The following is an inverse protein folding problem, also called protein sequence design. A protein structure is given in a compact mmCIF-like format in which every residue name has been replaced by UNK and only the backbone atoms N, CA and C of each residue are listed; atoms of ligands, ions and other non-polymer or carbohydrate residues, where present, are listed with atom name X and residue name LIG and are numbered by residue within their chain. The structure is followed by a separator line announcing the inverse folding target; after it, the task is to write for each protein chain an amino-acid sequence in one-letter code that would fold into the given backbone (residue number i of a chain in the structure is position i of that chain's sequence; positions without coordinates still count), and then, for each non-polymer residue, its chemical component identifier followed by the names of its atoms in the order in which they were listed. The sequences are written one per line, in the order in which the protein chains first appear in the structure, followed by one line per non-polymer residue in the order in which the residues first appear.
data_IF_899939697292
#
_entry.id   IF_899939697292
#
_cell.length_a   1.000
_cell.length_b   1.000
_cell.length_c   1.000
_cell.angle_alpha   90.00
_cell.angle_beta   90.00
_cell.angle_gamma   90.00
#
_symmetry.space_group_name_H-M   'P 1'
#
loop_
_entity.id
_entity.type
_entity.pdbx_description
1 polymer ?
#
# COMPACT_ATOMS: atom_id res chain seq x y z
N UNK A 1 0.17 -7.64 -11.22
CA UNK A 1 -0.87 -7.15 -11.52
C UNK A 1 -1.11 -5.54 -12.67
N UNK A 2 -1.00 -5.91 -14.06
CA UNK A 2 -1.44 -4.69 -14.78
C UNK A 2 -2.59 -3.90 -14.59
N UNK A 3 -2.81 -2.90 -14.58
CA UNK A 3 -4.19 -1.85 -15.05
C UNK A 3 -5.05 -2.64 -15.76
N UNK A 4 -4.54 -3.04 -16.68
CA UNK A 4 -5.43 -3.58 -18.10
C UNK A 4 -6.32 -5.22 -17.38
N UNK A 5 -5.20 -5.98 -17.20
CA UNK A 5 -5.63 -7.07 -16.43
C UNK A 5 -6.57 -6.86 -15.00
N UNK A 6 -6.69 -6.23 -14.68
CA UNK A 6 -7.36 -5.64 -12.89
C UNK A 6 -8.91 -4.87 -14.20
N UNK A 7 -8.85 -4.55 -15.11
CA UNK A 7 -9.74 -3.91 -15.70
C UNK A 7 -10.59 -5.06 -16.38
N UNK A 8 -10.05 -5.89 -16.73
CA UNK A 8 -10.72 -7.34 -17.02
C UNK A 8 -10.75 -8.18 -16.37
N UNK A 9 -10.93 -8.35 -15.12
CA UNK A 9 -11.46 -8.65 -13.88
C UNK A 9 -12.30 -7.97 -13.34
N UNK A 10 -12.69 -7.05 -13.29
CA UNK A 10 -13.40 -5.97 -12.86
C UNK A 10 -14.64 -6.02 -13.94
N UNK A 11 -14.95 -6.06 -15.44
CA UNK A 11 -15.74 -6.39 -16.54
C UNK A 11 -16.18 -7.38 -16.19
N UNK A 12 -15.03 -8.65 -15.56
CA UNK A 12 -16.57 -10.10 -15.09
C UNK A 12 -17.76 -9.57 -14.09
N UNK A 13 -16.93 -8.96 -13.39
CA UNK A 13 -18.56 -9.41 -12.29
C UNK A 13 -19.06 -7.62 -12.65
N UNK A 14 -18.72 -6.68 -13.29
CA UNK A 14 -19.56 -5.71 -12.96
C UNK A 14 -20.19 -5.84 -15.12
N UNK A 15 -21.09 -5.58 -15.92
CA UNK A 15 -21.23 -5.41 -16.74
C UNK A 15 -20.38 -4.50 -17.87
N UNK A 16 -19.82 -4.47 -19.04
CA UNK A 16 -19.28 -3.09 -19.44
C UNK A 16 -20.57 -2.26 -19.90
N UNK A 17 -21.62 -2.74 -20.23
CA UNK A 17 -22.68 -2.05 -20.61
C UNK A 17 -23.15 -1.02 -19.43
N UNK A 18 -23.20 -1.62 -18.19
CA UNK A 18 -23.39 -0.96 -17.25
C UNK A 18 -22.79 0.65 -16.71
N UNK A 19 -21.19 -0.05 -16.94
CA UNK A 19 -20.50 0.82 -16.55
C UNK A 19 -20.50 2.22 -17.70
N UNK A 20 -20.65 1.57 -19.12
CA UNK A 20 -21.03 2.67 -20.51
C UNK A 20 -22.12 3.17 -19.91
N UNK A 21 -22.97 3.08 -19.41
CA UNK A 21 -24.27 3.86 -19.61
C UNK A 21 -23.96 4.63 -18.11
N UNK A 22 -23.48 4.04 -17.09
CA UNK A 22 -23.74 5.38 -15.41
C UNK A 22 -22.40 6.20 -16.00
N UNK A 23 -20.95 5.89 -16.82
CA UNK A 23 -20.11 6.75 -17.02
C UNK A 23 -20.24 8.27 -17.69
N UNK A 24 -21.35 7.62 -19.04
CA UNK A 24 -21.75 8.15 -19.90
C UNK A 24 -20.67 7.98 -20.66
N UNK A 25 -19.83 6.59 -21.09
CA UNK A 25 -18.52 6.43 -22.24
C UNK A 25 -19.25 5.15 -23.30
N UNK A 26 -18.55 5.47 -24.37
CA UNK A 26 -18.83 4.34 -25.30
C UNK A 26 -18.52 2.80 -24.67
N UNK A 27 -19.26 1.96 -25.18
CA UNK A 27 -19.03 0.69 -24.67
C UNK A 27 -17.42 0.30 -25.10
N UNK A 28 -17.42 0.34 -26.07
CA UNK A 28 -15.59 0.10 -27.28
C UNK A 28 -14.90 0.88 -26.26
N UNK A 29 -14.84 1.94 -25.59
CA UNK A 29 -14.16 2.43 -24.73
C UNK A 29 -13.85 1.47 -23.60
N UNK A 30 -14.86 1.13 -22.87
CA UNK A 30 -14.37 -0.07 -21.72
C UNK A 30 -14.10 -1.27 -21.45
N UNK A 31 -14.56 -1.32 -23.37
CA UNK A 31 -13.44 -2.30 -23.32
C UNK A 31 -12.00 -2.59 -23.80
N UNK A 32 -11.58 -1.23 -24.62
CA UNK A 32 -10.72 -0.57 -24.97
C UNK A 32 -9.69 -1.04 -23.62
N UNK A 33 -10.12 0.01 -22.37
CA UNK A 33 -9.51 0.10 -20.76
C UNK A 33 -8.71 -1.63 -19.92
N UNK A 34 -9.58 -2.27 -21.10
CA UNK A 34 -8.96 -3.98 -20.40
C UNK A 34 -8.11 -4.71 -21.26
N UNK A 35 -7.98 -4.03 -22.63
CA UNK A 35 -6.76 -4.32 -23.36
C UNK A 35 -5.10 -3.58 -23.04
N UNK A 36 -4.14 -4.41 -23.57
CA UNK A 36 -2.73 -4.35 -23.62
C UNK A 36 -2.32 -2.88 -24.26
N UNK A 37 -1.50 -2.24 -23.30
CA UNK A 37 -0.99 -0.83 -23.90
C UNK A 37 -0.55 -1.08 -25.92
N UNK A 38 -1.28 -0.38 -26.23
CA UNK A 38 -0.58 -0.64 -27.89
C UNK A 38 0.51 0.18 -28.26
N UNK A 39 1.87 0.12 -27.85
CA UNK A 39 3.16 0.85 -27.89
C UNK A 39 3.53 1.79 -26.95
N UNK A 40 4.85 1.91 -26.31
CA UNK A 40 5.55 2.56 -24.97
C UNK A 40 5.45 3.96 -25.48
N UNK A 41 5.28 4.53 -26.83
CA UNK A 41 4.93 5.85 -27.23
C UNK A 41 3.24 6.52 -27.71
N UNK A 42 3.01 5.80 -27.67
CA UNK A 42 1.03 5.68 -28.04
C UNK A 42 0.33 6.35 -26.91
N UNK A 43 -0.24 7.36 -27.38
CA UNK A 43 -1.37 8.30 -26.76
C UNK A 43 -2.59 7.28 -26.82
N UNK A 44 -2.90 6.27 -26.59
CA UNK A 44 -3.56 5.26 -27.11
C UNK A 44 -4.46 4.86 -26.17
N UNK A 45 -5.60 5.99 -25.57
CA UNK A 45 -7.10 5.50 -24.48
C UNK A 45 -6.08 5.28 -23.72
N UNK A 46 -5.27 6.01 -23.07
CA UNK A 46 -4.99 5.19 -21.30
C UNK A 46 -6.14 5.25 -20.53
N UNK A 47 -5.93 3.84 -20.16
CA UNK A 47 -7.49 3.57 -19.12
C UNK A 47 -6.98 4.21 -17.45
N UNK A 48 -7.88 4.53 -16.92
CA UNK A 48 -8.46 5.63 -15.81
C UNK A 48 -7.18 5.13 -15.16
N UNK A 49 -6.85 3.90 -14.46
CA UNK A 49 -5.72 3.49 -13.68
C UNK A 49 -4.26 4.02 -14.02
N UNK A 50 -4.53 4.02 -15.44
CA UNK A 50 -2.80 4.11 -15.84
C UNK A 50 -2.40 5.69 -16.01
N UNK A 51 -3.56 6.67 -16.03
CA UNK A 51 -3.62 7.93 -15.47
C UNK A 51 -3.60 8.51 -14.01
N UNK A 52 -3.94 7.78 -13.29
CA UNK A 52 -3.66 7.86 -12.10
C UNK A 52 -2.35 7.83 -11.53
N UNK A 53 -1.47 6.05 -11.77
CA UNK A 53 -0.34 6.12 -11.90
C UNK A 53 0.68 7.27 -12.54
N UNK A 54 0.31 7.57 -13.68
CA UNK A 54 1.21 8.77 -14.69
C UNK A 54 0.63 9.87 -13.44
N UNK A 55 0.02 10.38 -12.96
CA UNK A 55 -0.18 11.36 -12.19
C UNK A 55 0.69 11.44 -11.02
N UNK A 56 0.85 10.45 -10.48
CA UNK A 56 1.54 9.91 -9.16
C UNK A 56 3.29 9.95 -9.08
N UNK A 57 3.47 9.43 -10.55
CA UNK A 57 4.48 9.58 -11.03
C UNK A 57 5.46 11.10 -11.47
N UNK A 58 4.21 11.92 -11.94
CA UNK A 58 4.59 13.21 -12.59
C UNK A 58 4.89 14.33 -11.25
N UNK A 59 3.58 14.30 -10.35
CA UNK A 59 3.59 15.23 -9.09
C UNK A 59 4.12 14.25 -8.27
N UNK A 60 4.58 13.13 -7.68
CA UNK A 60 5.16 12.96 -7.00
C UNK A 60 4.27 12.74 -5.52
N UNK A 61 2.96 13.07 -5.52
CA UNK A 61 2.17 13.66 -4.54
C UNK A 61 1.32 12.35 -4.01
N UNK A 62 1.58 12.14 -2.82
CA UNK A 62 0.88 11.05 -2.23
C UNK A 62 -0.51 11.09 -2.34
N UNK A 63 -1.04 11.92 -2.13
CA UNK A 63 -2.09 12.57 -1.61
C UNK A 63 -3.26 12.03 -2.75
N UNK A 64 -2.73 11.79 -4.04
CA UNK A 64 -3.58 10.86 -5.42
C UNK A 64 -3.81 9.94 -4.93
N UNK A 65 -2.91 8.86 -4.30
CA UNK A 65 -3.72 7.89 -3.69
C UNK A 65 -4.50 7.26 -2.79
N UNK A 66 -3.82 8.63 -1.93
CA UNK A 66 -4.58 8.38 -0.29
C UNK A 66 -6.41 8.95 -0.87
N UNK A 67 -6.72 9.93 -1.70
CA UNK A 67 -7.84 10.28 -2.27
C UNK A 67 -8.70 9.16 -2.92
N UNK A 68 -7.91 8.45 -3.34
CA UNK A 68 -8.33 7.10 -4.29
C UNK A 68 -8.95 5.85 -3.38
N UNK A 69 -8.04 5.63 -2.16
CA UNK A 69 -8.11 4.61 -0.74
C UNK A 69 -9.10 5.27 -0.21
N UNK A 70 -9.70 6.43 0.06
CA UNK A 70 -10.42 7.11 0.55
C UNK A 70 -12.27 6.35 0.32
N UNK A 71 -12.14 6.90 -1.08
CA UNK A 71 -13.22 6.55 -1.66
C UNK A 71 -13.37 4.98 -2.11
N UNK A 72 -12.82 4.26 -1.00
CA UNK A 72 -13.44 2.63 -1.24
C UNK A 72 -13.23 2.65 0.73
N UNK A 73 -13.28 3.22 1.13
CA UNK A 73 -13.40 3.82 3.01
C UNK A 73 -12.08 2.86 3.24
N UNK A 74 -11.21 3.47 2.66
CA UNK A 74 -9.46 2.45 3.16
C UNK A 74 -8.53 3.92 3.43
N UNK A 75 -7.49 3.80 3.42
CA UNK A 75 -6.63 4.78 3.44
C UNK A 75 -5.31 4.42 2.80
N UNK A 76 -4.28 4.72 2.17
CA UNK A 76 -2.87 4.47 1.71
C UNK A 76 -1.73 4.34 3.07
N UNK A 77 -1.13 3.47 2.41
CA UNK A 77 0.11 3.51 3.89
C UNK A 77 1.11 3.82 2.42
N UNK A 78 1.88 4.32 2.74
CA UNK A 78 3.52 3.96 1.82
C UNK A 78 4.25 3.03 2.54
N UNK A 79 4.64 1.73 1.46
CA UNK A 79 5.08 1.23 2.14
C UNK A 79 6.40 1.64 2.55
N UNK A 80 6.98 0.84 4.10
CA UNK A 80 8.25 1.34 4.41
C UNK A 80 9.76 1.27 2.86
N UNK A 81 10.92 2.49 3.30
CA UNK A 81 12.01 2.09 2.43
C UNK A 81 12.61 1.08 2.99
N UNK A 82 12.69 0.07 1.88
CA UNK A 82 13.65 -1.11 2.74
C UNK A 82 15.42 -0.48 3.02
N UNK A 83 15.37 -1.14 4.62
CA UNK A 83 16.60 -0.58 5.29
C UNK A 83 17.22 -1.55 5.29
N UNK A 84 18.68 -1.57 4.43
CA UNK A 84 19.91 -2.68 4.17
C UNK A 84 20.60 -3.11 5.45
N UNK A 85 19.64 -3.27 6.37
CA UNK A 85 20.32 -3.72 8.08
C UNK A 85 19.74 -5.37 8.20
N UNK A 86 20.37 -6.19 8.10
CA UNK A 86 20.13 -7.39 8.77
C UNK A 86 18.67 -7.52 9.63
N UNK A 87 18.06 -7.52 9.03
CA UNK A 87 16.59 -7.59 9.43
C UNK A 87 16.70 -9.35 10.62
N UNK A 88 17.35 -9.22 11.85
CA UNK A 88 17.18 -10.21 12.50
C UNK A 88 15.40 -10.52 12.66
N UNK A 89 15.22 -11.59 12.63
CA UNK A 89 13.57 -11.68 13.58
C UNK A 89 12.80 -11.02 14.44
N UNK A 90 13.73 -11.33 15.42
CA UNK A 90 13.45 -10.98 16.51
C UNK A 90 13.52 -9.68 17.00
N UNK A 91 14.51 -8.81 16.41
CA UNK A 91 14.00 -7.00 16.84
C UNK A 91 13.22 -6.47 16.20
N UNK A 92 12.28 -7.22 14.93
CA UNK A 92 11.54 -6.87 13.95
C UNK A 92 9.98 -7.08 14.97
N UNK A 93 10.21 -8.26 15.42
CA UNK A 93 8.95 -9.21 16.41
C UNK A 93 8.71 -8.20 17.49
N UNK A 94 9.77 -7.44 18.15
CA UNK A 94 9.67 -6.64 19.22
C UNK A 94 9.50 -4.96 19.04
N UNK A 95 10.20 -4.90 17.74
CA UNK A 95 9.46 -3.57 17.10
C UNK A 95 8.03 -3.24 17.16
N UNK A 96 7.41 -4.20 16.56
CA UNK A 96 6.27 -4.47 16.29
C UNK A 96 5.30 -4.49 17.51
N UNK A 97 5.75 -5.03 18.41
CA UNK A 97 5.45 -4.84 19.55
C UNK A 97 5.17 -3.53 20.23
N UNK A 98 6.17 -2.98 20.31
CA UNK A 98 6.86 -1.70 21.12
C UNK A 98 5.54 -0.35 20.30
N UNK A 99 5.87 -0.69 18.85
CA UNK A 99 4.77 0.48 18.42
C UNK A 99 3.68 0.04 18.10
N UNK A 100 2.92 -1.16 18.51
CA UNK A 100 1.40 -1.52 19.03
C UNK A 100 1.28 -1.00 20.66
N UNK A 101 2.40 -1.34 21.53
CA UNK A 101 2.29 -0.22 22.72
C UNK A 101 1.97 1.19 22.75
N UNK A 102 2.95 1.69 21.80
CA UNK A 102 2.83 3.20 22.11
C UNK A 102 1.41 3.59 21.59
N UNK A 103 1.09 2.92 20.38
CA UNK A 103 -0.12 3.14 19.84
C UNK A 103 -1.50 3.12 20.99
N UNK A 104 -1.27 1.93 21.90
CA UNK A 104 -2.27 2.13 22.70
C UNK A 104 -2.18 2.77 24.03
N UNK A 105 -0.73 3.43 23.79
CA UNK A 105 -0.39 4.74 24.93
C UNK A 105 -1.28 5.85 24.46
N UNK A 106 -1.24 6.51 23.16
CA UNK A 106 -1.77 7.49 22.66
C UNK A 106 -3.46 7.39 22.60
N UNK A 107 -4.27 6.32 22.61
CA UNK A 107 -5.47 5.93 22.43
C UNK A 107 -5.89 6.66 23.89
N UNK A 108 -4.87 5.70 24.86
CA UNK A 108 -5.36 5.96 26.29
C UNK A 108 -5.61 7.34 27.18
N UNK A 109 -4.31 7.93 26.49
CA UNK A 109 -3.89 9.65 26.98
C UNK A 109 -5.75 10.33 26.31
N UNK A 110 -6.01 10.24 24.76
CA UNK A 110 -6.76 10.56 24.29
C UNK A 110 -8.24 10.25 24.57
N UNK A 111 -8.14 9.31 25.29
CA UNK A 111 -9.44 8.55 25.72
C UNK A 111 -9.76 9.05 27.41
N UNK A 112 -8.77 9.60 28.45
CA UNK A 112 -8.49 9.47 29.48
C UNK A 112 -10.07 10.54 29.87
N UNK A 113 -10.42 11.30 29.23
CA UNK A 113 -11.49 12.43 29.35
C UNK A 113 -12.75 12.31 28.70
N UNK A 114 -12.63 10.64 28.53
CA UNK A 114 -13.78 10.39 27.92
C UNK A 114 -14.41 11.02 26.56
N UNK A 115 -13.59 12.37 26.12
CA UNK A 115 -14.49 12.50 25.01
C UNK A 115 -12.85 13.31 23.75
N UNK A 116 -13.09 12.17 23.06
CA UNK A 116 -12.12 12.20 21.63
C UNK A 116 -11.96 13.56 20.88
N UNK A 117 -11.31 14.39 20.73
CA UNK A 117 -10.94 15.77 20.04
C UNK A 117 -11.08 15.63 18.62
N UNK A 118 -10.95 16.72 17.67
CA UNK A 118 -10.57 16.17 16.41
C UNK A 118 -8.66 16.09 16.61
N UNK A 119 -8.16 16.74 17.07
CA UNK A 119 -6.66 16.77 16.71
C UNK A 119 -6.49 15.80 17.70
N UNK A 120 -6.68 15.00 18.83
CA UNK A 120 -6.39 13.69 19.45
C UNK A 120 -7.28 12.30 17.99
N UNK A 121 -8.31 12.56 17.49
CA UNK A 121 -9.09 11.61 16.31
C UNK A 121 -7.37 11.26 15.50
N UNK A 122 -6.72 12.40 14.70
CA UNK A 122 -6.02 13.23 13.63
C UNK A 122 -4.13 11.78 14.52
N UNK A 123 -3.99 12.54 15.89
CA UNK A 123 -2.99 11.76 16.58
C UNK A 123 -2.72 10.33 16.78
N UNK A 124 -4.13 9.82 16.81
CA UNK A 124 -4.43 8.35 16.90
C UNK A 124 -4.40 7.43 15.37
N UNK A 125 -4.71 8.61 14.37
CA UNK A 125 -4.66 8.12 13.32
C UNK A 125 -3.41 8.13 12.71
N UNK A 126 -2.86 8.75 13.27
CA UNK A 126 -1.25 8.93 12.50
C UNK A 126 -0.33 7.84 13.10
N UNK A 127 -0.52 7.54 14.27
CA UNK A 127 -0.01 6.63 15.06
C UNK A 127 -0.04 5.00 14.59
N UNK A 128 -1.48 4.94 14.17
CA UNK A 128 -2.00 3.57 13.55
C UNK A 128 -1.22 3.48 12.17
N UNK A 129 -1.39 4.44 11.67
CA UNK A 129 -0.49 4.63 10.32
C UNK A 129 0.80 4.04 10.45
N UNK A 130 2.03 4.80 11.93
CA UNK A 130 3.19 4.14 12.00
C UNK A 130 2.96 3.09 12.24
N UNK A 131 2.46 2.35 12.67
CA UNK A 131 2.31 1.18 13.04
C UNK A 131 2.43 0.26 12.10
N UNK A 132 1.06 -0.24 11.21
CA UNK A 132 1.20 -0.51 9.88
C UNK A 132 2.28 -0.71 8.93
N UNK A 133 2.65 0.63 9.08
CA UNK A 133 3.97 0.48 8.21
C UNK A 133 5.18 0.10 8.71
N UNK A 134 5.53 -0.27 9.66
CA UNK A 134 6.11 -0.72 9.90
C UNK A 134 6.12 -2.34 9.96
N UNK A 135 4.88 -3.13 10.24
CA UNK A 135 4.53 -4.02 10.33
C UNK A 135 4.47 -5.02 8.25
N UNK A 136 4.10 -3.67 7.45
CA UNK A 136 3.95 -3.69 6.13
C UNK A 136 5.55 -4.48 5.41
N UNK A 137 6.44 -3.54 6.56
CA UNK A 137 8.18 -3.87 6.17
C UNK A 137 8.44 -5.20 6.69
N UNK A 138 7.61 -5.65 7.38
CA UNK A 138 8.11 -6.94 8.11
C UNK A 138 7.59 -7.91 6.98
N UNK A 139 6.06 -7.98 6.67
CA UNK A 139 5.32 -8.59 5.74
C UNK A 139 6.19 -8.41 4.43
N UNK A 140 6.19 -7.53 3.63
CA UNK A 140 7.30 -7.65 2.36
C UNK A 140 8.65 -8.45 3.01
N UNK A 141 9.38 -8.34 3.70
CA UNK A 141 10.55 -8.90 3.31
C UNK A 141 10.31 -10.46 3.81
N UNK A 142 9.54 -10.86 4.59
CA UNK A 142 8.71 -12.43 4.20
C UNK A 142 9.21 -12.65 3.05
N UNK A 143 7.94 -12.01 1.84
CA UNK A 143 7.57 -11.72 0.58
C UNK A 143 8.73 -12.17 -0.07
N UNK A 144 9.77 -11.62 0.36
CA UNK A 144 11.07 -11.56 -0.61
C UNK A 144 11.98 -12.27 -0.19
N UNK A 145 11.77 -13.17 0.48
CA UNK A 145 12.43 -14.43 0.95
C UNK A 145 13.75 -13.79 1.83
N UNK A 146 14.46 -13.01 2.02
CA UNK A 146 15.10 -12.36 3.09
C UNK A 146 15.97 -12.48 4.53
N UNK A 147 14.55 -13.27 5.05
CA UNK A 147 14.81 -14.01 5.87
C UNK A 147 15.92 -15.29 5.76
N UNK A 148 15.94 -15.63 4.66
CA UNK A 148 16.63 -16.98 4.27
C UNK A 148 18.08 -16.67 4.43
N UNK A 149 18.60 -15.83 3.57
CA UNK A 149 19.63 -14.85 3.66
C UNK A 149 20.07 -14.40 4.73
N UNK A 150 19.57 -14.23 5.48
CA UNK A 150 20.01 -13.53 6.87
C UNK A 150 20.13 -14.46 7.88
N UNK A 151 19.19 -15.51 7.88
CA UNK A 151 19.79 -16.66 8.80
C UNK A 151 21.38 -17.65 8.04
N UNK A 152 21.15 -17.46 7.12
CA UNK A 152 22.28 -17.99 6.52
C UNK A 152 24.01 -17.37 6.96
N UNK A 153 23.62 -15.87 6.96
CA UNK A 153 24.20 -14.92 7.01
C UNK A 153 24.92 -14.88 8.21
N UNK A 154 23.72 -15.16 9.30
CA UNK A 154 23.75 -15.58 10.93
C UNK A 154 24.92 -16.69 11.52
N UNK A 155 24.85 -17.54 10.97
CA UNK A 155 24.61 -18.82 10.96
C UNK A 155 26.36 -19.19 10.27
N UNK A 156 26.97 -18.29 9.46
CA UNK A 156 28.26 -17.81 8.79
C UNK A 156 28.90 -16.77 9.96
N UNK A 157 27.93 -16.27 10.06
CA UNK A 157 29.13 -15.54 11.42
C UNK A 157 29.53 -16.01 12.51
N UNK A 158 28.71 -16.68 12.89
CA UNK A 158 28.60 -17.74 14.48
C UNK A 158 29.28 -18.78 14.10
N UNK A 159 30.15 -19.00 13.08
CA UNK A 159 30.61 -20.64 12.55
C UNK A 159 32.64 -19.78 12.65
N UNK A 160 32.68 -18.56 12.31
CA UNK A 160 33.63 -17.72 11.77
C UNK A 160 34.07 -17.35 13.35
N UNK A 161 33.78 -17.28 14.44
CA UNK A 161 34.13 -16.58 15.34
C UNK A 161 33.94 -17.88 16.56
N UNK A 162 34.09 -19.11 15.97
CA UNK A 162 34.14 -20.48 17.19
C UNK A 162 35.86 -20.77 16.69
#
# INVERSE_FOLDING_TARGET
MQSHELLKEVLKKTSAKQISADMGLSLSLIYKWAEPPQDETGSGANNPLDRIEQLLRITNDERIAQWVCERAGGFYIHNPKAKPHPFQLIPSTNSIVQEFADMLGVIAVAAADNQITKDEAKAIRRRWEDLKTVTEGFVRNSEEGNFAKLRDEAEKSAKSEG
#
